data_IF_572391570019
#
_entry.id   IF_572391570019
#
_cell.length_a   1.000
_cell.length_b   1.000
_cell.length_c   1.000
_cell.angle_alpha   90.00
_cell.angle_beta   90.00
_cell.angle_gamma   90.00
#
_symmetry.space_group_name_H-M   'P 1'
#
loop_
_entity.id
_entity.type
_entity.pdbx_description
1 polymer ?
#
# COMPACT_ATOMS: atom_id res chain seq x y z
N UNK A 1 14.32 -14.76 -26.81
CA UNK A 1 13.65 -14.96 -25.55
C UNK A 1 14.97 -14.94 -24.49
N UNK A 2 14.25 -13.84 -23.59
CA UNK A 2 14.74 -13.05 -22.43
C UNK A 2 14.25 -13.55 -21.33
N UNK A 3 14.73 -14.45 -20.37
CA UNK A 3 14.58 -14.87 -18.95
C UNK A 3 14.57 -13.35 -17.94
N UNK A 4 13.72 -13.03 -17.75
CA UNK A 4 13.61 -11.71 -16.60
C UNK A 4 13.49 -12.52 -14.81
N UNK A 5 14.52 -13.29 -14.91
CA UNK A 5 14.78 -13.55 -13.20
C UNK A 5 14.52 -12.26 -12.55
N UNK A 6 13.04 -12.22 -12.10
CA UNK A 6 12.93 -11.11 -11.11
C UNK A 6 13.07 -11.75 -9.60
N UNK A 7 14.52 -11.61 -9.12
CA UNK A 7 15.18 -12.20 -7.36
C UNK A 7 13.80 -10.67 -6.60
N UNK A 8 12.92 -11.91 -5.82
CA UNK A 8 12.10 -11.22 -4.89
C UNK A 8 13.41 -10.34 -3.81
N UNK A 9 13.26 -9.05 -4.51
CA UNK A 9 13.86 -8.06 -3.19
C UNK A 9 13.05 -8.45 -2.10
N UNK A 10 13.37 -8.62 -0.91
CA UNK A 10 13.03 -8.81 0.61
C UNK A 10 12.16 -7.01 0.57
N UNK A 11 10.85 -6.93 0.10
CA UNK A 11 10.53 -5.93 0.64
C UNK A 11 10.31 -5.50 1.70
N UNK A 12 11.31 -4.80 2.15
CA UNK A 12 11.12 -4.03 3.20
C UNK A 12 9.64 -3.67 3.47
N UNK A 13 8.12 -4.60 3.45
CA UNK A 13 7.59 -4.15 3.88
C UNK A 13 7.54 -2.90 5.29
N UNK A 14 7.05 -1.62 5.34
CA UNK A 14 8.28 -0.89 5.75
C UNK A 14 7.51 -1.16 7.03
N UNK A 15 8.99 -0.81 8.19
CA UNK A 15 8.70 -0.96 9.88
C UNK A 15 7.92 -0.52 10.03
N UNK A 16 7.33 -1.12 11.10
CA UNK A 16 5.80 -1.43 11.67
C UNK A 16 5.87 0.33 12.62
N UNK A 17 6.65 0.53 12.75
CA UNK A 17 7.32 1.74 13.67
C UNK A 17 6.94 2.86 12.67
N UNK A 18 6.81 3.21 10.96
CA UNK A 18 6.46 4.15 9.98
C UNK A 18 5.22 4.31 9.58
N UNK A 19 4.29 3.49 10.02
CA UNK A 19 2.67 3.99 10.00
C UNK A 19 1.99 4.99 10.46
N UNK A 20 1.38 5.61 9.95
CA UNK A 20 0.84 6.55 10.65
C UNK A 20 -0.02 6.22 12.06
N UNK A 21 -0.94 6.21 12.79
CA UNK A 21 -1.16 5.78 14.23
C UNK A 21 -2.68 5.06 13.44
N UNK A 22 -2.64 5.28 12.24
CA UNK A 22 -3.78 4.47 11.45
C UNK A 22 -3.52 3.30 10.81
N UNK A 23 -4.80 2.74 10.78
CA UNK A 23 -4.78 1.31 10.06
C UNK A 23 -5.16 1.43 8.52
N UNK A 24 -3.95 0.78 8.13
CA UNK A 24 -4.18 0.46 6.12
C UNK A 24 -5.90 -0.38 6.03
N UNK A 25 -6.62 0.10 5.01
CA UNK A 25 -7.76 -0.50 4.79
C UNK A 25 -7.89 -1.10 3.69
N UNK A 26 -7.88 -2.44 2.83
CA UNK A 26 -7.97 -3.28 2.22
C UNK A 26 -9.40 -3.53 1.42
N UNK A 27 -9.80 -3.36 0.29
CA UNK A 27 -10.89 -2.94 -0.26
C UNK A 27 -10.61 -4.12 -1.62
N UNK A 28 -11.61 -5.21 -1.52
CA UNK A 28 -11.95 -6.64 -2.93
C UNK A 28 -12.60 -5.02 -4.09
N UNK A 29 -12.03 -5.47 -5.44
CA UNK A 29 -12.20 -4.63 -6.17
C UNK A 29 -13.10 -5.74 -7.52
N UNK A 30 -13.44 -7.16 -7.13
CA UNK A 30 -13.69 -7.97 -7.77
C UNK A 30 -12.68 -8.58 -8.44
N UNK A 31 -12.92 -9.80 -9.47
CA UNK A 31 -12.19 -10.37 -10.19
C UNK A 31 -10.63 -10.90 -9.57
N UNK A 32 -10.53 -10.86 -8.30
CA UNK A 32 -9.57 -10.97 -7.41
C UNK A 32 -8.38 -9.94 -7.31
N UNK A 33 -8.82 -8.88 -7.49
CA UNK A 33 -8.16 -7.49 -7.84
C UNK A 33 -8.80 -6.88 -6.36
N UNK A 34 -7.34 -6.55 -5.76
CA UNK A 34 -7.51 -5.97 -4.13
C UNK A 34 -6.66 -3.86 -4.07
N UNK A 35 -7.57 -3.22 -3.68
CA UNK A 35 -6.89 -1.82 -3.24
C UNK A 35 -6.37 -2.05 -1.88
N UNK A 36 -5.18 -1.27 -1.57
CA UNK A 36 -4.59 -1.66 0.19
C UNK A 36 -4.42 -0.15 -0.13
N UNK A 37 -4.77 1.10 0.73
CA UNK A 37 -4.93 2.26 0.82
C UNK A 37 -3.84 2.43 2.33
N UNK A 38 -2.77 2.87 2.32
CA UNK A 38 -1.90 2.95 3.72
C UNK A 38 -1.48 4.68 3.89
N UNK A 39 -1.38 5.01 5.16
CA UNK A 39 -0.85 6.23 5.34
C UNK A 39 0.09 6.47 6.08
N UNK A 40 1.52 7.13 5.75
CA UNK A 40 2.92 6.57 5.88
C UNK A 40 3.48 8.28 6.41
N UNK A 41 4.18 8.39 7.59
CA UNK A 41 4.54 9.31 8.06
C UNK A 41 6.31 9.45 6.96
N UNK A 42 6.20 10.79 6.63
CA UNK A 42 7.36 11.11 6.22
C UNK A 42 8.67 11.01 7.23
N UNK A 43 10.25 10.40 6.33
CA UNK A 43 11.23 9.81 7.28
C UNK A 43 11.46 11.47 7.86
N UNK A 44 11.84 11.72 9.44
CA UNK A 44 12.84 13.30 9.83
C UNK A 44 10.86 14.14 10.48
N UNK A 45 9.94 13.80 9.97
CA UNK A 45 8.84 14.34 11.01
C UNK A 45 8.07 13.58 12.14
N UNK A 46 8.50 14.15 13.45
CA UNK A 46 7.59 14.06 14.43
C UNK A 46 6.65 13.44 14.51
N UNK A 47 5.56 12.38 14.69
CA UNK A 47 4.17 12.36 14.56
C UNK A 47 3.90 13.38 15.52
N UNK A 48 2.86 14.49 14.85
CA UNK A 48 2.10 15.71 15.48
C UNK A 48 2.06 16.66 14.96
N UNK A 49 2.54 16.55 13.83
CA UNK A 49 2.32 17.44 13.07
C UNK A 49 1.45 17.01 11.08
N UNK A 50 0.63 18.13 10.96
CA UNK A 50 -0.37 17.22 10.07
C UNK A 50 0.21 17.70 8.55
N UNK A 51 1.36 18.20 8.29
CA UNK A 51 1.97 18.73 7.21
C UNK A 51 2.99 16.92 7.18
N UNK A 52 2.90 16.36 6.22
CA UNK A 52 3.66 15.58 6.22
C UNK A 52 3.51 13.58 6.15
N UNK A 53 2.10 13.72 5.81
CA UNK A 53 1.59 12.12 5.53
C UNK A 53 1.15 12.35 4.18
N UNK A 54 1.56 11.02 3.86
CA UNK A 54 1.57 10.75 2.30
C UNK A 54 0.74 8.79 2.30
N UNK A 55 -0.16 8.99 1.48
CA UNK A 55 -0.98 8.71 0.89
C UNK A 55 -0.53 7.43 -0.17
N UNK A 56 -0.12 6.11 0.43
CA UNK A 56 -0.23 5.15 -0.55
C UNK A 56 -1.55 4.18 -0.81
N UNK A 57 -1.88 3.99 -2.29
CA UNK A 57 -2.52 3.48 -2.98
C UNK A 57 -2.34 2.11 -3.54
N UNK A 58 -2.05 1.27 -3.16
CA UNK A 58 -1.26 -0.13 -4.23
C UNK A 58 -2.87 -0.79 -4.64
N UNK A 59 -2.85 -0.79 -5.55
CA UNK A 59 -4.04 -1.98 -6.24
C UNK A 59 -2.96 -3.30 -6.79
N UNK A 60 -3.49 -4.51 -6.41
CA UNK A 60 -2.89 -5.61 -6.94
C UNK A 60 -3.91 -6.48 -7.26
N UNK A 61 -2.95 -7.95 -7.88
CA UNK A 61 -4.28 -8.75 -8.15
C UNK A 61 -3.91 -10.26 -7.74
N UNK A 62 -4.36 -11.14 -6.81
CA UNK A 62 -4.36 -12.31 -5.96
C UNK A 62 -4.38 -13.14 -6.96
N UNK A 63 -3.43 -13.74 -7.38
CA UNK A 63 -3.65 -15.31 -8.44
C UNK A 63 -2.65 -16.51 -7.57
N UNK A 64 -3.61 -17.98 -8.41
CA UNK A 64 -2.88 -18.89 -7.42
C UNK A 64 -1.84 -19.49 -8.74
N UNK A 65 -0.50 -19.67 -8.28
CA UNK A 65 0.62 -20.34 -9.39
C UNK A 65 -0.03 -21.67 -9.80
N UNK A 66 1.14 -22.61 -10.71
CA UNK A 66 0.86 -23.54 -10.78
C UNK A 66 0.97 -24.26 -9.76
N UNK A 67 1.21 -24.59 -8.81
CA UNK A 67 1.71 -25.09 -7.72
C UNK A 67 0.38 -24.83 -6.60
N UNK A 68 -0.82 -23.92 -6.88
CA UNK A 68 -1.44 -24.06 -5.94
C UNK A 68 -1.46 -22.80 -4.87
N UNK A 69 -0.18 -22.19 -4.96
CA UNK A 69 0.05 -20.82 -3.89
C UNK A 69 -0.54 -19.62 -4.48
N UNK A 70 -0.67 -18.96 -3.20
CA UNK A 70 -1.80 -17.78 -3.66
C UNK A 70 -0.31 -16.72 -3.76
N UNK A 71 -0.73 -16.02 -4.63
CA UNK A 71 0.22 -14.74 -4.92
C UNK A 71 0.24 -13.65 -5.58
N UNK A 72 0.79 -12.35 -5.19
CA UNK A 72 0.48 -11.45 -5.79
C UNK A 72 1.01 -11.29 -7.38
N UNK A 73 -0.07 -10.74 -8.13
CA UNK A 73 0.52 -10.62 -9.04
C UNK A 73 0.03 -8.67 -10.08
N UNK A 74 0.13 -8.39 -10.75
CA UNK A 74 -0.07 -7.18 -11.59
C UNK A 74 -0.37 -6.27 -10.64
N UNK A 75 0.51 -5.30 -10.12
CA UNK A 75 0.47 -4.88 -8.77
C UNK A 75 0.86 -3.33 -9.20
N UNK A 76 0.51 -2.40 -8.55
CA UNK A 76 1.01 -0.93 -9.49
C UNK A 76 0.24 -0.01 -7.89
N UNK A 77 1.95 1.18 -7.54
CA UNK A 77 1.62 1.63 -6.24
C UNK A 77 1.60 3.09 -6.77
N UNK A 78 0.52 3.94 -6.40
CA UNK A 78 0.33 5.72 -6.70
C UNK A 78 0.68 5.87 -5.06
N UNK A 79 1.57 7.03 -5.00
CA UNK A 79 2.00 7.66 -3.81
C UNK A 79 1.63 9.46 -3.93
N UNK A 80 0.60 9.75 -3.28
CA UNK A 80 -0.27 10.93 -3.02
C UNK A 80 0.33 11.68 -1.46
N UNK A 81 1.23 13.06 -1.32
CA UNK A 81 1.21 13.80 -0.25
C UNK A 81 -0.03 14.58 -0.42
N UNK A 82 -0.36 14.45 1.23
CA UNK A 82 -0.99 14.99 1.52
C UNK A 82 -1.13 16.54 2.11
N UNK A 83 -1.08 17.76 1.67
CA UNK A 83 -1.16 18.83 1.60
C UNK A 83 -1.81 19.65 3.36
N UNK A 84 -2.84 18.82 3.58
CA UNK A 84 -3.34 20.13 5.07
C UNK A 84 -3.48 19.42 6.01
N UNK A 85 -3.52 20.10 7.01
CA UNK A 85 -4.72 19.70 8.85
C UNK A 85 -5.47 18.83 8.74
N UNK A 86 -5.17 17.71 8.35
CA UNK A 86 -6.01 16.18 8.29
C UNK A 86 -5.40 16.05 9.85
N UNK A 87 -5.65 16.06 10.98
CA UNK A 87 -5.36 15.42 12.03
C UNK A 87 -5.67 14.21 12.45
N UNK A 88 -6.76 13.58 11.84
CA UNK A 88 -7.52 12.13 11.86
C UNK A 88 -7.59 11.93 10.58
N UNK A 89 -6.65 11.46 9.29
CA UNK A 89 -7.42 10.59 8.52
C UNK A 89 -7.26 9.39 8.12
N UNK A 90 -8.38 8.89 8.31
CA UNK A 90 -8.60 7.35 8.33
C UNK A 90 -9.15 7.14 6.82
N UNK A 91 -8.04 6.11 6.28
CA UNK A 91 -8.10 5.63 4.76
C UNK A 91 -9.24 4.80 4.62
N UNK A 92 -10.70 5.24 3.85
CA UNK A 92 -11.61 4.41 3.37
C UNK A 92 -11.59 3.82 2.38
N UNK A 93 -11.78 2.81 1.83
CA UNK A 93 -11.45 1.90 -0.04
C UNK A 93 -12.69 1.36 0.30
N UNK A 94 -13.89 1.76 -0.59
CA UNK A 94 -15.09 0.90 -1.08
C UNK A 94 -14.64 0.90 -2.73
N UNK A 95 -15.42 -0.16 -3.44
CA UNK A 95 -15.48 -0.47 -5.11
C UNK A 95 -16.89 -0.24 -5.16
N UNK A 96 -17.15 0.62 -6.33
CA UNK A 96 -18.18 0.39 -6.90
C UNK A 96 -18.46 -0.45 -8.27
#
# INVERSE_FOLDING_TARGET
MQQHDRKIAKDKLWSRERRAAQRPTLTCMGHGRFCLVDCVVRQGMKSGYPDGCMLNITTFRLRYSRKGELRIADHATRSCQMTKNVRAFSPVAFWM
#
